data_IF_477433310474
#
_entry.id   IF_477433310474
#
_cell.length_a   1.000
_cell.length_b   1.000
_cell.length_c   1.000
_cell.angle_alpha   90.00
_cell.angle_beta   90.00
_cell.angle_gamma   90.00
#
_symmetry.space_group_name_H-M   'P 1'
#
loop_
_entity.id
_entity.type
_entity.pdbx_description
1 polymer ?
#
# COMPACT_ATOMS: atom_id res chain seq x y z
N UNK A 1 3.36 -12.66 -21.80
CA UNK A 1 3.84 -13.41 -20.93
C UNK A 1 4.28 -12.60 -19.02
N UNK A 2 3.20 -12.62 -18.64
CA UNK A 2 3.14 -11.55 -17.28
C UNK A 2 3.49 -12.79 -16.20
N UNK A 3 4.78 -11.84 -15.41
CA UNK A 3 5.05 -12.10 -13.95
C UNK A 3 4.11 -12.95 -12.79
N UNK A 4 3.53 -13.85 -13.23
CA UNK A 4 2.82 -14.85 -11.72
C UNK A 4 4.13 -14.87 -11.02
N UNK A 5 3.42 -14.33 -9.50
CA UNK A 5 4.15 -14.72 -8.21
C UNK A 5 5.03 -15.75 -8.40
N UNK A 6 6.26 -15.66 -8.42
CA UNK A 6 7.40 -16.52 -7.93
C UNK A 6 7.44 -17.10 -6.37
N UNK A 7 6.85 -18.58 -6.14
CA UNK A 7 6.93 -19.09 -4.81
C UNK A 7 8.33 -19.86 -4.76
N UNK A 8 9.26 -19.59 -3.86
CA UNK A 8 10.16 -19.84 -3.19
C UNK A 8 9.78 -21.11 -2.36
N UNK A 9 9.41 -22.45 -2.64
CA UNK A 9 9.72 -23.65 -1.69
C UNK A 9 10.96 -24.06 -1.63
N UNK A 10 11.51 -23.44 -0.37
CA UNK A 10 13.03 -23.61 0.56
C UNK A 10 13.31 -25.11 0.45
N UNK A 11 14.05 -25.94 1.05
CA UNK A 11 14.47 -27.24 1.10
C UNK A 11 13.66 -27.45 2.94
N UNK A 12 13.71 -25.81 3.79
CA UNK A 12 13.17 -26.06 4.35
C UNK A 12 11.96 -26.32 4.89
N UNK A 13 10.76 -25.95 3.87
CA UNK A 13 9.42 -26.32 4.01
C UNK A 13 9.05 -27.43 3.62
N UNK A 14 9.77 -28.15 2.91
CA UNK A 14 9.96 -29.50 2.63
C UNK A 14 10.27 -30.29 3.81
N UNK A 15 11.33 -29.99 4.54
CA UNK A 15 11.79 -30.69 5.69
C UNK A 15 10.66 -30.48 6.94
N UNK A 16 10.27 -29.55 6.81
CA UNK A 16 8.85 -29.30 7.62
C UNK A 16 7.95 -30.21 7.29
N UNK A 17 7.24 -30.35 5.96
CA UNK A 17 6.04 -31.06 5.78
C UNK A 17 6.93 -32.50 5.44
N UNK A 18 8.21 -32.79 6.14
CA UNK A 18 8.48 -34.76 5.79
C UNK A 18 8.60 -34.63 7.77
N UNK A 19 8.78 -34.13 8.39
CA UNK A 19 8.65 -33.77 9.62
C UNK A 19 7.30 -34.18 10.50
N UNK A 20 6.14 -33.29 9.85
CA UNK A 20 4.86 -33.14 10.41
C UNK A 20 4.23 -34.71 9.58
N UNK A 21 4.50 -35.36 8.78
CA UNK A 21 4.00 -36.58 8.33
C UNK A 21 4.54 -37.70 7.96
N UNK A 22 5.95 -37.96 8.76
CA UNK A 22 7.14 -39.25 9.30
C UNK A 22 7.44 -39.79 7.52
N UNK A 23 7.46 -38.97 6.58
CA UNK A 23 8.06 -39.52 5.65
C UNK A 23 9.36 -40.12 5.46
N UNK A 24 9.58 -41.15 5.21
CA UNK A 24 11.36 -41.55 5.24
C UNK A 24 12.11 -40.97 3.92
N UNK A 25 13.28 -40.91 4.25
CA UNK A 25 13.81 -40.11 3.31
C UNK A 25 14.36 -40.65 1.77
N UNK A 26 13.18 -39.75 1.07
CA UNK A 26 12.36 -39.51 -0.31
C UNK A 26 13.73 -37.99 -1.29
N UNK A 27 14.58 -38.75 -2.08
CA UNK A 27 15.36 -38.14 -2.87
C UNK A 27 14.86 -36.51 -2.85
N UNK A 28 15.67 -35.69 -3.23
CA UNK A 28 15.31 -34.43 -2.96
C UNK A 28 14.80 -33.90 -4.36
N UNK A 29 15.02 -34.74 -5.54
CA UNK A 29 13.76 -34.18 -6.56
C UNK A 29 12.49 -34.90 -6.74
N UNK A 30 12.29 -35.42 -5.80
CA UNK A 30 10.67 -35.58 -5.44
C UNK A 30 9.32 -34.91 -5.26
N UNK A 31 10.05 -33.74 -4.49
CA UNK A 31 8.99 -32.63 -4.05
C UNK A 31 8.76 -31.98 -5.62
N UNK A 32 10.02 -32.04 -6.92
CA UNK A 32 9.56 -31.30 -7.68
C UNK A 32 8.75 -31.96 -8.79
N UNK A 33 8.87 -33.01 -8.56
CA UNK A 33 7.81 -33.89 -9.22
C UNK A 33 6.37 -33.80 -9.26
N UNK A 34 6.33 -34.24 -8.02
CA UNK A 34 5.33 -34.17 -7.04
C UNK A 34 4.45 -32.55 -7.49
N UNK A 35 5.07 -31.37 -7.41
CA UNK A 35 4.62 -30.13 -7.64
C UNK A 35 4.20 -30.08 -9.14
N UNK A 36 4.90 -30.50 -10.14
CA UNK A 36 4.14 -30.48 -11.47
C UNK A 36 3.41 -31.51 -11.96
N UNK A 37 3.03 -32.41 -11.17
CA UNK A 37 2.12 -33.56 -11.32
C UNK A 37 0.81 -32.54 -11.07
N UNK A 38 0.60 -31.78 -9.38
CA UNK A 38 -0.35 -31.34 -9.20
C UNK A 38 -0.74 -29.65 -9.77
N UNK A 39 0.54 -29.83 -10.26
CA UNK A 39 0.73 -27.60 -11.05
C UNK A 39 0.93 -27.79 -12.39
N UNK A 40 0.71 -28.76 -13.55
CA UNK A 40 1.06 -28.47 -14.73
C UNK A 40 1.62 -27.57 -15.62
N UNK A 41 0.71 -26.11 -15.38
CA UNK A 41 1.01 -25.36 -15.89
C UNK A 41 2.69 -24.45 -15.19
N UNK A 42 3.51 -25.32 -14.10
CA UNK A 42 4.48 -24.75 -13.54
C UNK A 42 5.43 -24.77 -14.22
N UNK A 43 6.32 -23.35 -14.73
CA UNK A 43 7.72 -23.37 -14.85
C UNK A 43 8.77 -23.46 -13.70
N UNK A 44 9.87 -22.86 -14.30
CA UNK A 44 11.02 -23.47 -13.32
C UNK A 44 11.88 -22.19 -13.98
N UNK A 45 12.21 -21.06 -12.93
CA UNK A 45 13.28 -20.13 -13.54
C UNK A 45 14.13 -20.40 -12.33
N UNK A 46 15.46 -19.34 -12.80
CA UNK A 46 16.75 -18.93 -11.87
C UNK A 46 16.80 -17.52 -11.74
N UNK A 47 16.22 -17.10 -10.50
CA UNK A 47 16.64 -15.91 -10.51
C UNK A 47 17.88 -15.01 -9.06
N UNK A 48 18.39 -14.29 -9.28
CA UNK A 48 19.04 -13.78 -8.18
C UNK A 48 20.66 -13.07 -9.36
N UNK A 49 20.98 -12.33 -9.04
CA UNK A 49 22.46 -11.47 -9.35
C UNK A 49 23.84 -12.87 -9.65
N UNK A 50 24.46 -12.47 -10.11
CA UNK A 50 25.67 -13.36 -10.59
C UNK A 50 26.41 -14.23 -9.42
N UNK A 51 26.45 -15.50 -9.11
CA UNK A 51 26.67 -15.99 -8.52
C UNK A 51 25.35 -16.24 -6.62
N UNK A 52 24.56 -15.79 -6.96
CA UNK A 52 23.35 -15.71 -5.54
C UNK A 52 22.26 -16.46 -6.56
N UNK A 53 22.35 -16.75 -7.88
CA UNK A 53 21.20 -17.07 -8.64
C UNK A 53 20.60 -18.42 -8.31
N UNK A 54 19.41 -18.46 -7.08
CA UNK A 54 17.98 -19.49 -7.35
C UNK A 54 17.03 -20.05 -8.09
N UNK A 55 16.41 -21.68 -8.00
CA UNK A 55 15.43 -21.64 -8.55
C UNK A 55 14.22 -21.35 -8.03
N UNK A 56 12.93 -21.14 -8.76
CA UNK A 56 12.26 -21.02 -8.48
C UNK A 56 10.66 -21.24 -9.11
N UNK A 57 9.89 -21.60 -8.79
CA UNK A 57 8.76 -22.36 -9.36
C UNK A 57 7.76 -21.10 -9.53
N UNK A 58 7.46 -20.89 -10.94
CA UNK A 58 6.48 -19.79 -11.49
C UNK A 58 5.24 -20.47 -12.10
N UNK A 59 4.05 -19.72 -11.81
CA UNK A 59 2.84 -20.17 -12.07
C UNK A 59 2.04 -20.58 -10.80
N UNK A 60 2.79 -20.68 -9.80
CA UNK A 60 1.78 -21.47 -8.39
C UNK A 60 2.20 -19.89 -7.32
N UNK A 61 1.19 -20.01 -6.45
CA UNK A 61 1.16 -18.73 -5.52
C UNK A 61 0.55 -19.73 -4.07
N UNK A 62 1.00 -19.03 -2.80
CA UNK A 62 0.62 -19.40 -1.49
C UNK A 62 -0.82 -19.01 -1.38
N UNK A 63 -1.96 -19.91 -1.45
CA UNK A 63 -3.29 -19.64 -1.24
C UNK A 63 -3.76 -18.70 -0.39
N UNK A 64 -4.55 -17.55 -0.37
CA UNK A 64 -4.94 -16.91 0.41
C UNK A 64 -5.40 -17.26 1.85
N UNK A 65 -6.02 -18.37 2.27
CA UNK A 65 -6.48 -19.16 3.49
C UNK A 65 -5.38 -20.26 3.83
N UNK A 66 -4.39 -20.80 3.23
CA UNK A 66 -3.00 -20.70 3.91
C UNK A 66 -2.55 -20.08 5.30
N UNK A 67 -1.88 -20.82 6.17
CA UNK A 67 -1.45 -19.85 7.28
C UNK A 67 0.29 -19.73 6.70
N UNK A 68 0.68 -20.36 5.50
CA UNK A 68 1.85 -20.24 5.26
C UNK A 68 1.88 -18.54 3.99
N UNK A 69 0.45 -17.92 4.53
CA UNK A 69 0.31 -16.82 2.82
C UNK A 69 0.52 -15.18 3.42
N UNK A 70 0.70 -14.90 5.26
CA UNK A 70 1.56 -14.42 5.59
C UNK A 70 2.91 -14.78 5.66
N UNK A 71 3.49 -15.39 6.13
CA UNK A 71 4.82 -15.73 5.95
C UNK A 71 5.55 -15.46 4.52
N UNK A 72 5.23 -15.92 3.29
CA UNK A 72 5.39 -15.78 2.10
C UNK A 72 4.93 -14.38 1.56
N UNK A 73 4.13 -13.78 1.55
CA UNK A 73 3.84 -11.88 1.59
C UNK A 73 3.97 -10.92 3.02
N UNK A 74 4.17 -11.01 3.25
CA UNK A 74 3.90 -10.18 4.79
C UNK A 74 5.13 -9.52 4.70
N UNK A 75 4.87 -8.02 5.38
CA UNK A 75 5.70 -6.94 4.92
C UNK A 75 6.43 -6.50 4.24
N UNK A 76 6.06 -7.03 2.96
CA UNK A 76 6.12 -6.51 1.93
C UNK A 76 5.12 -5.61 0.89
N UNK A 77 5.17 -4.69 0.68
CA UNK A 77 4.36 -3.47 -0.06
C UNK A 77 3.21 -2.91 0.63
N UNK A 78 2.98 -3.00 2.11
CA UNK A 78 1.70 -2.47 2.85
C UNK A 78 1.77 -1.15 2.43
N UNK A 79 2.51 -0.20 2.57
CA UNK A 79 2.97 1.00 1.95
C UNK A 79 3.99 0.80 0.66
N UNK A 80 4.05 2.13 0.35
CA UNK A 80 5.54 1.83 -0.60
C UNK A 80 6.45 2.39 -0.30
N UNK A 81 6.60 2.38 1.13
CA UNK A 81 7.68 2.66 2.31
C UNK A 81 8.13 1.47 2.53
N UNK A 82 7.58 0.24 2.70
CA UNK A 82 7.28 -1.32 3.15
C UNK A 82 8.70 -1.55 2.03
N UNK A 83 9.48 -2.01 3.32
CA UNK A 83 11.02 -2.67 2.84
C UNK A 83 12.07 -2.37 2.38
N UNK A 84 11.99 -0.62 2.23
CA UNK A 84 13.11 -0.11 1.92
C UNK A 84 14.22 0.17 2.98
N UNK A 85 15.05 -0.31 2.13
CA UNK A 85 16.62 0.16 3.09
C UNK A 85 17.10 0.89 2.73
N UNK A 86 18.08 1.29 3.62
CA UNK A 86 18.94 2.54 3.53
C UNK A 86 20.07 2.34 2.44
N UNK A 87 20.16 2.92 1.75
CA UNK A 87 20.72 2.91 0.32
C UNK A 87 22.20 3.44 0.92
N UNK A 88 23.51 3.49 1.52
CA UNK A 88 24.43 4.26 1.61
C UNK A 88 24.85 4.95 0.50
N UNK A 89 24.21 5.35 -0.03
CA UNK A 89 24.92 6.24 -1.32
C UNK A 89 24.92 7.64 -1.32
N UNK A 90 26.49 8.20 -1.64
CA UNK A 90 26.94 9.64 -1.33
C UNK A 90 25.73 10.19 -1.09
N UNK A 91 26.13 11.35 -0.19
CA UNK A 91 24.82 12.57 -0.32
C UNK A 91 25.13 13.65 -1.40
N UNK A 92 25.11 12.98 -2.43
CA UNK A 92 25.13 13.73 -3.72
C UNK A 92 24.44 13.58 -4.92
N UNK A 93 23.63 12.83 -4.69
CA UNK A 93 22.19 13.01 -5.36
C UNK A 93 21.58 14.16 -5.24
N UNK A 94 21.76 15.11 -5.51
CA UNK A 94 21.36 16.68 -6.24
C UNK A 94 19.60 16.04 -6.13
N UNK A 95 18.92 17.02 -5.37
CA UNK A 95 18.05 17.65 -5.75
C UNK A 95 17.42 17.50 -7.31
N UNK A 96 17.24 16.71 -7.98
CA UNK A 96 17.24 16.07 -9.45
C UNK A 96 15.46 15.77 -9.21
N UNK A 97 14.68 16.58 -9.45
CA UNK A 97 13.78 17.16 -9.47
C UNK A 97 12.70 15.77 -9.06
N UNK A 98 12.00 16.13 -8.18
CA UNK A 98 10.83 15.46 -7.62
C UNK A 98 9.58 14.75 -9.05
N UNK A 99 10.21 15.37 -10.09
CA UNK A 99 8.98 15.81 -10.89
C UNK A 99 9.62 14.99 -12.45
N UNK A 100 11.32 14.95 -12.37
CA UNK A 100 11.62 13.90 -13.31
C UNK A 100 12.10 12.74 -13.43
N UNK A 101 10.70 11.96 -12.31
CA UNK A 101 10.75 10.57 -12.07
C UNK A 101 9.78 9.72 -13.18
N UNK A 102 8.48 10.47 -13.60
CA UNK A 102 7.49 9.80 -14.52
C UNK A 102 8.17 9.58 -15.42
N UNK A 103 7.78 8.13 -15.88
CA UNK A 103 8.02 7.55 -17.37
C UNK A 103 6.64 7.03 -17.69
N UNK A 104 6.18 7.70 -18.34
CA UNK A 104 4.73 6.92 -18.85
C UNK A 104 4.44 5.63 -19.20
N UNK A 105 5.17 4.65 -18.58
CA UNK A 105 4.76 3.44 -18.81
C UNK A 105 3.67 2.60 -18.14
N UNK A 106 3.04 2.22 -19.06
CA UNK A 106 1.70 1.41 -18.47
C UNK A 106 0.49 2.27 -19.27
N UNK A 107 -0.08 3.12 -19.29
CA UNK A 107 -1.41 3.83 -19.75
C UNK A 107 -1.29 3.51 -20.75
N UNK A 108 -0.50 2.46 -21.69
CA UNK A 108 -1.45 1.39 -22.59
C UNK A 108 -2.59 0.58 -22.77
N UNK A 109 -2.62 0.27 -21.28
CA UNK A 109 -3.12 -1.36 -21.41
C UNK A 109 -4.41 -0.96 -20.27
N UNK A 110 -5.64 -0.56 -21.35
CA UNK A 110 -6.95 -0.52 -20.52
C UNK A 110 -7.91 -1.12 -21.39
N UNK A 111 -9.45 -1.29 -20.52
CA UNK A 111 -9.98 -2.20 -20.76
C UNK A 111 -10.58 -1.17 -22.30
N UNK A 112 -10.16 -2.05 -23.52
CA UNK A 112 -11.11 -1.40 -24.42
C UNK A 112 -12.48 -1.67 -24.68
N UNK A 113 -13.24 -1.25 -25.18
CA UNK A 113 -14.62 -1.02 -25.58
C UNK A 113 -14.89 -2.72 -26.40
N UNK A 114 -14.39 -3.07 -26.58
CA UNK A 114 -14.21 -4.79 -27.41
C UNK A 114 -13.60 -5.83 -25.88
N UNK A 115 -13.32 -5.13 -25.47
CA UNK A 115 -12.88 -6.36 -24.16
C UNK A 115 -14.16 -6.55 -23.05
N UNK A 116 -15.26 -5.43 -23.34
CA UNK A 116 -16.08 -5.86 -22.62
C UNK A 116 -17.54 -6.13 -23.47
N UNK A 117 -18.90 -6.79 -22.35
CA UNK A 117 -19.78 -7.47 -22.77
C UNK A 117 -20.90 -5.82 -22.52
N UNK A 118 -20.65 -5.14 -23.70
CA UNK A 118 -21.36 -3.74 -23.56
C UNK A 118 -23.24 -4.23 -24.47
N UNK A 119 -24.17 -4.06 -23.53
CA UNK A 119 -25.41 -4.27 -23.93
C UNK A 119 -25.87 -3.79 -25.74
N UNK A 120 -26.44 -4.18 -25.83
CA UNK A 120 -26.58 -4.08 -27.70
C UNK A 120 -27.24 -2.90 -27.88
N UNK A 121 -27.96 -2.27 -26.63
CA UNK A 121 -28.63 -0.94 -26.70
C UNK A 121 -27.78 0.62 -26.75
N UNK A 122 -26.32 0.41 -26.58
CA UNK A 122 -25.57 1.25 -26.42
C UNK A 122 -24.88 1.31 -27.78
N UNK A 123 -24.59 2.82 -28.05
CA UNK A 123 -24.20 3.38 -29.40
C UNK A 123 -22.62 3.02 -29.11
N UNK A 124 -21.83 1.59 -29.49
CA UNK A 124 -21.08 1.77 -29.80
C UNK A 124 -19.42 2.74 -30.00
N UNK A 125 -20.18 3.78 -31.57
CA UNK A 125 -19.24 4.47 -31.58
C UNK A 125 -19.22 5.73 -30.29
N UNK A 126 -20.26 5.97 -30.31
CA UNK A 126 -19.93 7.14 -29.25
C UNK A 126 -19.60 6.28 -27.83
N UNK A 127 -19.38 5.28 -27.50
CA UNK A 127 -18.37 4.85 -26.18
C UNK A 127 -17.42 4.93 -26.78
N UNK A 128 -16.44 4.26 -27.65
CA UNK A 128 -15.55 4.22 -28.30
C UNK A 128 -14.88 6.03 -28.13
N UNK A 129 -15.58 6.98 -28.60
CA UNK A 129 -15.25 7.99 -28.79
C UNK A 129 -15.05 8.58 -27.50
N UNK A 130 -15.86 8.18 -26.53
CA UNK A 130 -16.43 9.28 -25.07
C UNK A 130 -14.60 8.38 -24.41
N UNK A 131 -14.52 7.34 -24.26
CA UNK A 131 -13.53 6.77 -23.72
C UNK A 131 -12.26 6.78 -24.75
N UNK A 132 -11.86 7.28 -25.85
CA UNK A 132 -10.58 8.03 -26.49
C UNK A 132 -10.62 9.55 -26.04
N UNK A 133 -11.48 9.90 -25.93
CA UNK A 133 -11.38 11.52 -25.35
C UNK A 133 -11.28 11.34 -23.60
N UNK A 134 -11.84 10.70 -23.33
CA UNK A 134 -10.97 10.46 -21.61
C UNK A 134 -9.72 9.68 -21.00
N UNK A 135 -9.09 9.15 -22.13
CA UNK A 135 -7.86 8.86 -21.85
C UNK A 135 -6.95 9.98 -22.52
N UNK A 136 -7.43 10.67 -23.20
CA UNK A 136 -6.42 12.11 -23.79
C UNK A 136 -6.44 12.73 -22.70
N UNK A 137 -7.73 12.89 -21.85
CA UNK A 137 -7.88 13.55 -20.45
C UNK A 137 -6.74 13.62 -19.55
N UNK A 138 -7.34 11.69 -19.47
CA UNK A 138 -6.25 11.62 -18.15
C UNK A 138 -4.90 11.49 -18.57
N UNK A 139 -4.02 11.35 -19.62
CA UNK A 139 -2.99 11.32 -20.43
C UNK A 139 -2.41 12.46 -19.96
N UNK A 140 -3.28 14.03 -20.35
CA UNK A 140 -3.04 15.38 -20.37
C UNK A 140 -2.36 15.93 -19.10
N UNK A 141 -4.01 15.29 -17.88
CA UNK A 141 -3.83 15.66 -16.43
C UNK A 141 -2.31 15.40 -15.88
N UNK A 142 -1.84 14.23 -16.20
CA UNK A 142 -0.39 13.61 -15.79
C UNK A 142 0.69 14.33 -16.56
N UNK A 143 0.13 14.30 -17.57
CA UNK A 143 1.58 15.49 -18.03
C UNK A 143 1.53 16.84 -17.66
N UNK A 144 0.49 17.41 -17.54
CA UNK A 144 0.36 18.46 -16.29
C UNK A 144 0.83 18.41 -15.26
N UNK A 145 0.84 16.95 -13.96
CA UNK A 145 1.22 16.98 -13.30
C UNK A 145 3.11 16.53 -13.03
N UNK A 146 2.99 15.51 -13.93
CA UNK A 146 4.75 15.53 -14.64
C UNK A 146 5.19 16.98 -14.56
N UNK A 147 4.51 18.11 -15.26
CA UNK A 147 5.41 19.82 -15.46
C UNK A 147 4.83 19.93 -13.70
N UNK A 148 4.75 19.57 -12.87
CA UNK A 148 3.76 20.19 -11.73
C UNK A 148 3.03 21.33 -11.87
N UNK A 149 2.07 21.55 -13.38
CA UNK A 149 1.44 22.51 -13.22
C UNK A 149 0.18 22.50 -12.79
N UNK A 150 -0.15 22.57 -11.31
CA UNK A 150 -1.70 22.37 -10.97
C UNK A 150 -2.68 22.96 -11.46
N UNK A 151 -2.19 24.36 -11.26
CA UNK A 151 -3.47 25.12 -12.48
C UNK A 151 -3.91 24.48 -13.20
N UNK A 152 -3.12 24.53 -14.77
CA UNK A 152 -3.64 23.75 -15.30
C UNK A 152 -4.52 22.40 -14.94
N UNK A 153 -3.79 21.40 -14.31
CA UNK A 153 -4.72 20.31 -13.78
C UNK A 153 -6.17 20.87 -13.64
N UNK A 154 -6.26 21.67 -12.73
CA UNK A 154 -7.60 22.14 -12.46
C UNK A 154 -8.57 22.93 -13.84
N UNK A 155 -8.09 23.92 -14.57
CA UNK A 155 -8.22 24.01 -16.03
C UNK A 155 -8.90 22.64 -16.64
N UNK A 156 -8.43 21.56 -17.01
CA UNK A 156 -8.41 20.76 -17.56
C UNK A 156 -9.22 19.95 -16.94
N UNK A 157 -9.70 19.05 -15.78
CA UNK A 157 -11.10 19.23 -14.44
C UNK A 157 -12.04 19.79 -15.04
N UNK A 158 -12.24 20.99 -14.58
CA UNK A 158 -13.30 22.12 -15.48
C UNK A 158 -13.80 22.13 -16.49
N UNK A 159 -12.75 22.41 -17.65
CA UNK A 159 -13.15 22.49 -18.83
C UNK A 159 -13.97 20.54 -19.25
N UNK A 160 -12.53 19.70 -19.31
CA UNK A 160 -12.81 18.67 -19.91
C UNK A 160 -14.53 17.95 -19.76
N UNK A 161 -15.31 18.05 -18.60
CA UNK A 161 -16.45 17.48 -18.27
C UNK A 161 -17.72 18.57 -18.85
N UNK A 162 -17.22 20.09 -18.65
CA UNK A 162 -18.50 21.09 -19.57
C UNK A 162 -18.26 21.17 -20.85
N UNK A 163 -17.60 20.29 -22.03
CA UNK A 163 -17.23 19.81 -23.16
C UNK A 163 -18.12 18.66 -23.23
N UNK A 164 -18.44 18.00 -22.65
CA UNK A 164 -19.02 16.49 -23.02
C UNK A 164 -20.69 16.85 -23.07
N UNK A 165 -21.22 16.51 -24.13
CA UNK A 165 -22.25 16.40 -24.81
C UNK A 165 -23.79 15.53 -23.75
N UNK A 166 -24.55 16.24 -23.67
CA UNK A 166 -25.62 15.36 -23.05
C UNK A 166 -26.02 14.39 -23.42
N UNK A 167 -26.21 13.64 -24.83
CA UNK A 167 -26.12 12.63 -24.80
C UNK A 167 -25.20 11.55 -25.17
N UNK A 168 -23.91 12.11 -24.71
CA UNK A 168 -22.75 11.42 -24.22
C UNK A 168 -23.04 11.06 -22.49
N UNK A 169 -23.06 11.93 -21.91
CA UNK A 169 -23.74 11.99 -20.50
C UNK A 169 -24.59 10.78 -19.87
N UNK A 170 -25.75 10.79 -21.02
CA UNK A 170 -26.53 9.89 -20.23
C UNK A 170 -25.72 8.46 -20.87
N UNK A 171 -24.85 8.12 -21.90
CA UNK A 171 -23.87 6.89 -21.99
C UNK A 171 -23.36 6.40 -20.80
N UNK A 172 -22.72 7.59 -19.94
CA UNK A 172 -21.69 8.12 -19.01
C UNK A 172 -22.11 7.26 -17.81
N UNK A 173 -23.66 7.25 -17.93
CA UNK A 173 -24.42 7.43 -16.44
C UNK A 173 -24.73 5.78 -16.48
N UNK A 174 -24.31 4.82 -17.45
CA UNK A 174 -24.55 3.71 -17.56
C UNK A 174 -23.41 2.88 -16.21
N UNK A 175 -24.27 2.04 -15.53
CA UNK A 175 -23.64 1.51 -14.77
C UNK A 175 -22.02 0.63 -14.61
N UNK A 176 -22.18 0.14 -16.39
CA UNK A 176 -20.86 -0.39 -16.92
C UNK A 176 -19.91 0.18 -17.09
N UNK A 177 -20.41 1.66 -17.39
CA UNK A 177 -19.65 2.44 -18.12
C UNK A 177 -18.72 3.29 -17.03
N UNK A 178 -19.85 3.51 -16.01
CA UNK A 178 -19.23 4.24 -14.50
C UNK A 178 -18.08 3.05 -14.06
N UNK A 179 -18.54 1.98 -14.04
CA UNK A 179 -17.35 0.72 -13.47
C UNK A 179 -16.34 0.64 -14.49
N UNK A 180 -15.98 0.91 -15.52
CA UNK A 180 -15.17 1.19 -15.61
C UNK A 180 -14.23 2.78 -15.75
N UNK A 181 -15.07 3.95 -16.09
CA UNK A 181 -14.12 5.18 -15.20
C UNK A 181 -13.90 5.21 -13.95
N UNK A 182 -14.57 4.79 -13.01
CA UNK A 182 -13.79 4.15 -11.91
C UNK A 182 -12.86 3.46 -11.44
N UNK A 183 -12.48 2.40 -12.47
CA UNK A 183 -11.54 1.84 -12.35
C UNK A 183 -10.12 2.28 -13.25
N UNK A 184 -10.40 3.85 -13.84
CA UNK A 184 -9.39 4.60 -14.69
C UNK A 184 -8.91 5.25 -13.63
N UNK A 185 -9.60 6.31 -13.02
CA UNK A 185 -9.48 7.09 -12.34
C UNK A 185 -9.01 6.48 -10.57
N UNK A 186 -9.09 5.57 -10.32
CA UNK A 186 -8.39 4.36 -9.60
C UNK A 186 -6.63 4.41 -10.09
N UNK A 187 -6.59 3.81 -11.31
CA UNK A 187 -5.47 3.96 -12.11
C UNK A 187 -4.56 5.37 -12.07
N UNK A 188 -5.07 6.78 -12.43
CA UNK A 188 -5.00 7.55 -12.88
C UNK A 188 -4.34 8.50 -11.49
N UNK A 189 -5.29 8.14 -10.28
CA UNK A 189 -4.60 8.41 -9.07
C UNK A 189 -3.37 7.90 -8.47
N UNK A 190 -3.61 6.44 -9.07
CA UNK A 190 -2.80 5.65 -8.67
C UNK A 190 -1.04 6.19 -9.18
N UNK A 191 -1.14 6.70 -10.70
CA UNK A 191 -0.10 6.95 -11.44
C UNK A 191 0.05 8.22 -10.84
N UNK A 192 -0.66 9.13 -10.51
CA UNK A 192 -0.40 10.61 -9.53
C UNK A 192 0.63 10.74 -8.73
N UNK A 193 0.25 9.15 -7.47
CA UNK A 193 0.82 9.05 -6.55
C UNK A 193 2.26 8.59 -6.53
N UNK A 194 2.18 7.82 -7.84
CA UNK A 194 4.08 7.89 -8.27
C UNK A 194 4.75 8.94 -8.74
N UNK A 195 3.91 9.80 -9.00
CA UNK A 195 4.45 10.90 -9.90
C UNK A 195 4.81 11.81 -8.26
N UNK A 196 3.51 12.19 -7.42
CA UNK A 196 4.08 12.73 -6.53
C UNK A 196 5.07 12.69 -5.46
N UNK A 197 4.82 11.41 -4.89
CA UNK A 197 5.94 10.77 -3.59
C UNK A 197 6.95 9.90 -4.02
N UNK A 198 8.05 10.10 -3.59
CA UNK A 198 9.32 8.85 -3.94
C UNK A 198 8.79 8.07 -3.18
N UNK A 199 9.61 6.79 -3.78
CA UNK A 199 9.26 5.51 -2.75
C UNK A 199 10.14 5.43 -1.28
N UNK A 200 11.44 6.17 -1.52
CA UNK A 200 12.09 6.65 -0.03
C UNK A 200 12.11 7.73 0.66
N UNK A 201 11.82 7.13 1.86
CA UNK A 201 11.46 8.28 2.91
C UNK A 201 12.40 9.14 2.82
N UNK A 202 11.89 10.17 2.26
CA UNK A 202 12.67 11.26 2.05
C UNK A 202 12.57 12.84 2.28
N UNK A 203 13.06 13.73 2.45
CA UNK A 203 12.60 15.32 3.21
C UNK A 203 11.95 15.84 1.76
N UNK A 204 10.45 16.01 2.35
CA UNK A 204 9.90 16.82 1.46
C UNK A 204 10.49 18.77 1.60
N UNK A 205 10.89 19.05 0.88
CA UNK A 205 10.95 20.51 0.81
C UNK A 205 9.45 21.29 0.33
N UNK A 206 9.34 22.23 1.69
CA UNK A 206 8.25 23.26 1.96
C UNK A 206 7.41 24.07 1.06
N UNK A 207 8.41 23.71 -0.28
CA UNK A 207 7.73 25.09 -1.46
C UNK A 207 6.44 23.27 -2.67
N UNK A 208 7.20 22.83 -2.46
CA UNK A 208 6.77 21.72 -2.81
C UNK A 208 5.83 21.01 -2.40
N UNK A 209 5.79 20.79 -0.97
CA UNK A 209 4.82 20.64 0.00
C UNK A 209 3.83 21.29 -0.33
N UNK A 210 3.80 22.68 0.15
CA UNK A 210 2.63 23.72 -0.87
C UNK A 210 1.66 23.02 -1.77
N UNK A 211 2.66 23.05 -3.26
CA UNK A 211 2.30 22.29 -4.38
C UNK A 211 1.07 21.59 -4.57
N UNK A 212 1.42 20.20 -3.76
CA UNK A 212 1.03 19.11 -3.81
C UNK A 212 -0.23 19.19 -2.41
N UNK A 213 0.14 20.08 -1.59
CA UNK A 213 -1.44 20.41 -1.07
C UNK A 213 -2.40 20.75 -1.76
N UNK A 214 -1.94 21.75 -2.20
CA UNK A 214 -2.44 22.48 -3.58
C UNK A 214 -3.63 21.65 -4.12
N UNK A 215 -3.13 20.92 -4.94
CA UNK A 215 -3.43 19.48 -5.50
C UNK A 215 -4.36 18.65 -5.14
N UNK A 216 -3.97 18.49 -3.50
CA UNK A 216 -4.62 16.75 -2.99
C UNK A 216 -5.92 18.00 -2.29
N UNK A 217 -5.98 18.88 -1.91
CA UNK A 217 -7.17 19.70 -1.70
C UNK A 217 -7.77 19.98 -2.44
N UNK A 218 -7.60 21.01 -3.40
CA UNK A 218 -8.18 21.46 -4.60
C UNK A 218 -8.99 20.39 -5.29
N UNK A 219 -8.19 19.12 -5.82
CA UNK A 219 -8.78 18.20 -6.84
C UNK A 219 -10.13 17.58 -6.42
N UNK A 220 -10.91 17.11 -5.28
CA UNK A 220 -11.99 17.15 -4.99
C UNK A 220 -13.16 17.96 -4.69
N UNK A 221 -12.75 19.36 -4.55
CA UNK A 221 -13.39 20.67 -4.75
C UNK A 221 -13.81 20.96 -6.35
N UNK A 222 -12.56 20.72 -7.15
CA UNK A 222 -13.00 21.03 -8.75
C UNK A 222 -13.49 19.98 -9.41
N UNK A 223 -13.93 18.89 -8.80
CA UNK A 223 -14.68 18.27 -9.39
C UNK A 223 -15.87 18.15 -8.68
N UNK A 224 -16.23 18.74 -7.51
CA UNK A 224 -17.56 19.08 -6.62
C UNK A 224 -18.09 20.75 -7.87
N UNK A 225 -17.33 21.08 -8.78
CA UNK A 225 -17.74 22.10 -8.93
C UNK A 225 -18.58 22.12 -10.56
N UNK A 226 -18.01 21.08 -11.02
CA UNK A 226 -18.85 20.72 -12.69
C UNK A 226 -19.63 19.75 -12.31
N UNK A 227 -20.32 19.96 -13.51
CA UNK A 227 -21.85 19.61 -13.62
C UNK A 227 -21.99 18.28 -14.28
N UNK A 228 -21.97 16.47 -13.35
CA UNK A 228 -22.32 15.44 -13.13
C UNK A 228 -23.85 15.25 -13.00
N UNK A 229 -23.76 14.15 -13.89
CA UNK A 229 -24.93 13.12 -13.68
C UNK A 229 -24.28 12.68 -12.12
N UNK A 230 -25.74 12.47 -11.57
CA UNK A 230 -25.40 12.51 -10.00
C UNK A 230 -24.64 10.70 -9.11
N UNK A 231 -24.58 9.98 -10.08
CA UNK A 231 -24.58 8.42 -10.15
C UNK A 231 -22.85 8.75 -10.53
N UNK A 232 -22.33 9.35 -11.69
CA UNK A 232 -21.11 9.70 -11.90
C UNK A 232 -20.23 10.15 -10.82
N UNK A 233 -20.92 11.52 -10.12
CA UNK A 233 -20.51 12.45 -9.11
C UNK A 233 -19.93 11.73 -8.20
N UNK A 234 -21.01 11.15 -7.59
CA UNK A 234 -20.79 9.86 -6.47
C UNK A 234 -19.57 9.01 -6.26
N UNK A 235 -19.68 8.24 -7.34
CA UNK A 235 -18.78 7.16 -7.69
C UNK A 235 -17.50 7.67 -7.92
N UNK A 236 -16.84 8.50 -8.66
CA UNK A 236 -15.67 9.33 -8.63
C UNK A 236 -15.32 10.17 -7.26
N UNK A 237 -15.89 11.30 -6.71
CA UNK A 237 -15.44 11.80 -5.22
C UNK A 237 -15.14 10.19 -4.13
N UNK A 238 -15.85 9.28 -4.52
CA UNK A 238 -15.20 8.57 -3.53
C UNK A 238 -13.99 7.71 -3.75
N UNK A 239 -13.68 7.49 -5.39
CA UNK A 239 -12.34 6.91 -5.80
C UNK A 239 -11.10 8.31 -5.31
N UNK A 240 -11.84 9.04 -5.53
CA UNK A 240 -10.57 10.75 -5.15
C UNK A 240 -10.69 10.95 -3.85
N UNK A 241 -11.39 10.10 -3.00
CA UNK A 241 -11.22 10.55 -1.02
C UNK A 241 -10.77 9.50 -0.98
N UNK A 242 -10.66 8.49 -1.55
CA UNK A 242 -9.67 7.17 -0.80
C UNK A 242 -8.11 7.34 -1.34
N UNK A 243 -8.27 8.00 -2.72
CA UNK A 243 -6.42 8.39 -3.55
C UNK A 243 -6.38 9.76 -1.79
N UNK A 244 -6.80 10.55 -1.64
CA UNK A 244 -6.81 12.08 -0.83
C UNK A 244 -6.48 11.81 0.18
N UNK A 245 -6.99 10.79 0.81
CA UNK A 245 -6.96 10.12 2.27
C UNK A 245 -5.36 9.44 2.26
N UNK A 246 -4.88 8.53 1.63
CA UNK A 246 -4.18 8.01 1.52
C UNK A 246 -2.58 8.87 1.11
N UNK A 247 -2.72 9.64 0.09
CA UNK A 247 -1.94 10.94 -0.32
C UNK A 247 -1.44 11.88 0.84
N UNK A 248 -2.75 12.35 1.72
CA UNK A 248 -2.15 13.02 2.89
C UNK A 248 -1.50 12.81 4.01
N UNK A 249 -1.39 11.22 4.12
CA UNK A 249 -0.80 10.79 5.43
C UNK A 249 0.65 10.11 4.78
N UNK A 250 0.69 9.81 3.53
CA UNK A 250 2.29 9.66 3.11
C UNK A 250 2.62 11.05 3.15
N UNK A 251 2.34 12.38 2.69
CA UNK A 251 2.60 13.58 3.30
C UNK A 251 3.15 13.78 4.93
N UNK A 252 2.02 13.64 5.44
CA UNK A 252 2.31 13.70 6.96
C UNK A 252 3.49 12.54 7.29
N UNK A 253 3.12 11.47 7.37
CA UNK A 253 4.09 10.11 7.64
C UNK A 253 5.45 10.94 7.04
N UNK A 254 5.65 11.44 5.79
CA UNK A 254 7.29 11.73 5.70
C UNK A 254 7.99 12.92 6.41
N UNK A 255 7.05 13.63 6.85
CA UNK A 255 7.56 14.81 7.42
C UNK A 255 7.54 14.54 9.04
N UNK A 256 6.54 13.44 9.72
CA UNK A 256 7.10 13.19 11.36
C UNK A 256 8.31 12.10 10.92
N UNK A 257 8.04 11.42 9.69
CA UNK A 257 9.80 10.51 9.75
C UNK A 257 10.65 11.47 9.75
N UNK A 258 10.89 12.87 8.85
CA UNK A 258 12.20 13.14 9.10
C UNK A 258 12.31 14.16 10.71
N UNK A 259 11.39 14.26 11.11
CA UNK A 259 11.54 14.89 12.59
C UNK A 259 11.66 13.73 13.49
N UNK A 260 11.72 12.93 13.15
CA UNK A 260 11.81 11.42 14.30
C UNK A 260 13.16 10.87 14.04
N UNK A 261 14.00 10.85 12.87
CA UNK A 261 15.06 11.02 12.16
C UNK A 261 16.38 11.55 13.65
N UNK A 262 16.21 12.67 13.73
CA UNK A 262 16.88 13.78 14.45
C UNK A 262 16.49 13.71 15.70
N UNK A 263 15.86 12.28 16.25
CA UNK A 263 15.47 11.69 17.55
C UNK A 263 16.78 10.86 17.35
N UNK A 264 16.08 9.49 16.76
CA UNK A 264 16.75 8.28 16.48
C UNK A 264 18.25 8.55 16.08
N UNK A 265 18.41 9.45 15.33
CA UNK A 265 19.99 9.63 14.86
C UNK A 265 21.04 10.16 16.22
N UNK A 266 20.10 10.65 17.23
CA UNK A 266 21.07 10.90 18.77
C UNK A 266 21.13 10.29 19.84
N UNK A 267 22.27 9.55 20.27
CA UNK A 267 22.66 8.56 20.82
C UNK A 267 22.00 9.01 22.47
N UNK A 268 22.48 10.20 22.73
CA UNK A 268 21.95 11.09 24.29
C UNK A 268 20.20 10.83 24.16
N UNK A 269 20.02 11.20 23.08
CA UNK A 269 18.05 11.17 22.99
C UNK A 269 17.31 9.49 23.45
N UNK A 270 18.40 8.92 22.06
CA UNK A 270 18.04 7.24 22.28
C UNK A 270 17.82 6.79 23.69
N UNK A 271 19.14 7.31 24.74
CA UNK A 271 19.71 6.43 25.58
C UNK A 271 18.63 6.90 27.07
N UNK A 272 18.10 9.09 27.12
CA UNK A 272 17.38 8.98 27.51
C UNK A 272 15.85 8.62 27.66
N UNK A 273 15.40 8.12 26.65
CA UNK A 273 14.43 7.33 26.08
C UNK A 273 14.07 5.96 26.78
N UNK A 274 15.59 4.95 26.71
CA UNK A 274 15.54 3.71 27.30
C UNK A 274 15.17 3.96 28.78
N UNK A 275 15.87 5.22 29.30
CA UNK A 275 16.17 5.32 30.68
C UNK A 275 15.03 5.15 31.48
N UNK A 276 13.89 6.33 30.69
CA UNK A 276 12.96 6.48 31.30
C UNK A 276 11.62 5.25 31.14
N UNK A 277 12.19 4.62 29.96
CA UNK A 277 11.10 3.31 29.64
C UNK A 277 11.14 2.15 30.99
N UNK A 278 12.50 1.92 30.96
CA UNK A 278 13.13 1.14 32.28
C UNK A 278 12.80 1.11 33.62
N UNK A 279 12.75 2.65 33.66
CA UNK A 279 11.93 3.40 34.95
C UNK A 279 10.56 2.82 35.11
N UNK A 280 9.91 2.51 34.46
CA UNK A 280 8.28 2.24 34.32
C UNK A 280 8.11 1.00 34.29
N UNK A 281 7.39 0.84 35.72
CA UNK A 281 6.27 -0.32 35.80
C UNK A 281 5.45 -0.73 34.55
N UNK A 282 6.05 -1.42 33.18
CA UNK A 282 5.24 -1.64 32.06
C UNK A 282 3.89 -2.70 32.48
N UNK A 283 4.13 -3.49 33.73
CA UNK A 283 3.09 -3.89 33.77
C UNK A 283 1.63 -3.35 34.48
N UNK A 284 1.85 -2.81 35.25
CA UNK A 284 1.21 -1.48 35.83
C UNK A 284 0.66 -0.46 34.43
N UNK A 285 1.38 0.17 33.53
CA UNK A 285 0.88 0.67 32.64
C UNK A 285 0.35 0.07 31.55
N UNK A 286 0.41 -1.66 31.40
CA UNK A 286 -0.36 -2.03 30.33
C UNK A 286 -1.85 -2.73 31.38
N UNK A 287 -1.74 -2.77 32.49
CA UNK A 287 -3.08 -3.50 33.46
C UNK A 287 -3.99 -1.75 33.09
N UNK A 288 -3.67 -0.86 33.38
CA UNK A 288 -4.33 0.99 33.05
C UNK A 288 -4.69 0.70 31.67
N UNK A 289 -3.73 0.65 30.78
CA UNK A 289 -4.05 0.73 28.91
C UNK A 289 -5.45 -0.23 28.61
N UNK A 290 -5.05 -1.76 28.94
CA UNK A 290 -6.10 -2.59 28.76
C UNK A 290 -7.43 -3.36 29.40
N UNK A 291 -7.52 -2.29 30.44
CA UNK A 291 -8.50 -2.48 31.68
C UNK A 291 -9.62 -2.61 31.00
N UNK A 292 -9.79 -2.04 29.70
CA UNK A 292 -11.45 -2.35 29.04
C UNK A 292 -10.81 -3.10 27.54
N UNK A 293 -10.09 -3.63 27.53
CA UNK A 293 -9.39 -4.79 26.38
C UNK A 293 -9.55 -5.97 26.66
N UNK A 294 -10.42 -6.97 26.18
CA UNK A 294 -10.15 -8.44 26.40
C UNK A 294 -9.07 -8.51 25.40
N UNK A 295 -7.97 -9.53 25.65
CA UNK A 295 -7.29 -10.68 24.83
C UNK A 295 -6.24 -9.69 24.02
N UNK A 296 -5.74 -8.52 24.31
CA UNK A 296 -4.47 -7.87 23.87
C UNK A 296 -3.32 -8.09 24.05
N UNK A 297 -2.96 -8.35 25.05
CA UNK A 297 -1.96 -8.15 26.22
C UNK A 297 -0.63 -8.80 25.58
N UNK A 298 -0.46 -10.37 25.19
CA UNK A 298 0.53 -11.12 25.02
C UNK A 298 0.85 -10.11 23.69
N UNK A 299 0.72 -10.32 22.46
CA UNK A 299 0.94 -9.71 21.06
C UNK A 299 1.83 -7.88 21.69
N UNK A 300 0.91 -7.61 22.84
CA UNK A 300 1.52 -6.05 22.85
C UNK A 300 2.86 -6.27 24.14
N UNK A 301 3.06 -6.96 24.90
CA UNK A 301 4.04 -7.11 25.25
C UNK A 301 5.31 -7.66 24.44
N UNK A 302 5.28 -8.14 23.49
CA UNK A 302 6.38 -8.72 22.85
C UNK A 302 6.77 -7.24 21.59
N UNK A 303 5.26 -6.90 21.07
CA UNK A 303 5.43 -5.63 20.74
C UNK A 303 6.26 -4.10 21.15
N UNK A 304 5.86 -3.91 22.79
CA UNK A 304 6.99 -3.26 23.70
C UNK A 304 8.38 -4.00 23.70
N UNK A 305 8.90 -5.12 23.65
CA UNK A 305 10.40 -5.83 23.75
C UNK A 305 10.78 -5.81 22.81
N UNK A 306 10.34 -5.79 21.40
CA UNK A 306 10.87 -5.57 20.10
C UNK A 306 11.29 -4.01 20.46
N UNK A 307 10.56 -2.78 20.10
CA UNK A 307 10.19 -1.62 20.10
C UNK A 307 11.56 -1.14 21.04
N UNK A 308 11.92 -1.81 22.56
CA UNK A 308 13.13 -1.19 23.06
C UNK A 308 13.96 -1.73 22.52
N UNK A 309 14.38 -3.02 22.01
CA UNK A 309 15.17 -3.72 21.49
C UNK A 309 15.88 -2.99 19.87
N UNK A 310 14.81 -2.24 19.45
CA UNK A 310 14.99 -1.52 18.35
C UNK A 310 16.23 -0.06 18.42
N UNK A 311 15.21 0.42 19.48
CA UNK A 311 16.29 1.40 20.51
C UNK A 311 17.52 1.41 20.80
N UNK A 312 17.53 0.16 21.40
CA UNK A 312 19.03 -0.10 21.73
C UNK A 312 19.82 -0.63 20.68
N UNK A 313 19.51 -1.00 19.48
CA UNK A 313 20.03 -0.98 18.40
C UNK A 313 20.35 0.05 17.60
N UNK A 314 19.83 1.23 17.90
CA UNK A 314 19.94 2.58 17.11
C UNK A 314 19.44 2.26 16.00
N UNK A 315 18.26 1.54 16.05
CA UNK A 315 17.47 1.76 14.43
C UNK A 315 16.86 2.79 14.12
N UNK A 316 16.95 2.47 12.87
CA UNK A 316 16.48 3.95 11.86
C UNK A 316 15.10 3.93 11.80
N UNK A 317 14.34 5.08 11.17
CA UNK A 317 13.27 5.09 10.76
C UNK A 317 12.57 4.43 9.81
N UNK A 318 13.64 3.63 8.92
CA UNK A 318 13.28 2.76 8.26
C UNK A 318 13.31 1.44 8.74
N UNK A 319 14.30 1.18 9.51
CA UNK A 319 14.21 -0.15 10.46
C UNK A 319 12.69 -0.44 11.36
N UNK A 320 12.28 1.04 11.89
CA UNK A 320 10.87 1.44 12.27
C UNK A 320 9.47 0.61 11.50
N UNK A 321 9.97 1.33 10.57
CA UNK A 321 8.91 0.95 9.50
C UNK A 321 8.35 -0.49 9.02
N UNK A 322 10.03 -1.07 9.08
CA UNK A 322 9.56 -2.85 8.11
C UNK A 322 9.38 -3.57 9.76
N UNK A 323 9.65 -2.97 11.02
CA UNK A 323 9.11 -3.47 12.25
C UNK A 323 7.71 -3.42 12.55
N UNK A 324 6.84 -2.35 11.97
CA UNK A 324 5.53 -1.47 12.43
C UNK A 324 4.55 -2.65 11.22
N UNK A 325 5.36 -3.26 9.96
CA UNK A 325 5.08 -3.36 9.02
C UNK A 325 4.58 -5.11 9.70
N UNK A 326 5.57 -6.23 10.35
CA UNK A 326 5.45 -7.36 10.63
C UNK A 326 4.95 -7.21 11.59
N UNK A 327 4.66 -6.17 12.70
CA UNK A 327 4.11 -6.10 14.26
C UNK A 327 1.79 -6.23 13.49
N UNK A 328 2.15 -5.35 12.40
CA UNK A 328 0.43 -5.32 12.04
C UNK A 328 0.22 -6.71 11.43
N UNK A 329 0.94 -7.13 10.44
CA UNK A 329 0.73 -8.40 9.91
C UNK A 329 0.57 -9.60 10.84
N UNK A 330 1.68 -9.88 12.07
CA UNK A 330 1.75 -10.53 12.98
C UNK A 330 0.05 -10.38 14.02
N UNK A 331 -0.17 -9.82 14.05
CA UNK A 331 -1.43 -9.12 14.58
C UNK A 331 -2.39 -9.73 13.83
N UNK A 332 -2.65 -9.46 12.69
CA UNK A 332 -3.55 -10.40 11.61
C UNK A 332 -3.41 -11.95 11.78
N UNK A 333 -2.34 -11.94 11.41
CA UNK A 333 -2.19 -13.28 11.80
C UNK A 333 -2.09 -14.45 12.69
N UNK A 334 -2.44 -14.09 13.90
CA UNK A 334 -2.57 -14.21 15.36
C UNK A 334 -4.41 -14.53 15.43
N UNK A 335 -5.22 -13.51 15.05
CA UNK A 335 -6.58 -13.66 14.64
C UNK A 335 -6.85 -14.59 13.83
N UNK A 336 -6.04 -14.66 12.58
CA UNK A 336 -6.47 -15.64 11.34
C UNK A 336 -5.77 -17.74 11.93
N UNK A 337 -5.26 -17.56 12.78
CA UNK A 337 -4.90 -18.84 13.47
C UNK A 337 -6.17 -19.33 14.90
N UNK A 338 -6.52 -18.56 15.20
CA UNK A 338 -7.59 -18.57 17.04
C UNK A 338 -8.92 -18.48 16.51
N UNK A 339 -8.98 -17.57 15.69
CA UNK A 339 -10.41 -17.61 14.88
C UNK A 339 -11.16 -18.54 13.97
N UNK A 340 -12.25 -19.51 13.87
CA UNK A 340 -13.06 -19.73 12.87
C UNK A 340 -13.76 -18.54 12.32
N UNK A 341 -13.75 -17.57 12.76
CA UNK A 341 -14.98 -16.47 12.20
C UNK A 341 -14.15 -15.79 11.27
N UNK A 342 -14.67 -15.37 10.08
CA UNK A 342 -13.86 -14.39 8.88
C UNK A 342 -13.60 -12.72 9.37
N UNK A 343 -13.68 -12.84 10.34
CA UNK A 343 -13.12 -10.96 10.67
C UNK A 343 -11.98 -10.56 9.63
N UNK A 344 -12.83 -9.39 8.97
CA UNK A 344 -12.02 -8.72 8.21
C UNK A 344 -10.31 -8.43 8.56
N UNK A 345 -9.17 -8.64 7.83
CA UNK A 345 -8.11 -7.68 8.06
C UNK A 345 -7.74 -6.66 8.49
N UNK A 346 -9.06 -5.82 8.35
CA UNK A 346 -9.45 -4.51 8.79
C UNK A 346 -9.97 -4.17 9.81
N UNK A 347 -10.51 -5.37 10.38
CA UNK A 347 -11.34 -5.36 12.31
C UNK A 347 -9.80 -5.39 12.41
N UNK A 348 -8.86 -6.56 12.35
CA UNK A 348 -7.44 -6.71 13.08
C UNK A 348 -6.91 -5.65 13.25
N UNK A 349 -6.87 -4.93 11.93
CA UNK A 349 -5.50 -3.78 12.29
C UNK A 349 -6.32 -2.34 13.09
N UNK A 350 -7.71 -2.56 13.05
CA UNK A 350 -8.13 -1.56 14.05
C UNK A 350 -7.73 -1.75 15.52
N UNK A 351 -7.84 -2.98 15.90
CA UNK A 351 -7.85 -3.60 17.12
C UNK A 351 -6.49 -3.17 17.53
N UNK A 352 -5.91 -3.77 17.24
CA UNK A 352 -4.21 -3.36 16.84
C UNK A 352 -3.64 -2.38 17.01
N UNK A 353 -4.32 -1.32 16.24
CA UNK A 353 -3.83 0.11 16.60
C UNK A 353 -4.60 0.49 17.67
N UNK A 354 -5.62 0.21 18.37
CA UNK A 354 -6.33 0.61 19.36
C UNK A 354 -5.52 0.48 20.88
N UNK A 355 -4.90 -0.80 20.84
CA UNK A 355 -4.52 -1.33 21.50
C UNK A 355 -3.31 -0.57 21.41
N UNK A 356 -2.07 -0.35 20.41
CA UNK A 356 -1.63 0.54 20.49
C UNK A 356 -1.54 1.86 21.22
N UNK A 357 -2.31 2.92 21.25
CA UNK A 357 -2.83 3.81 21.21
C UNK A 357 -3.10 4.23 22.64
N UNK A 358 -3.69 3.30 22.97
CA UNK A 358 -4.37 3.32 24.43
C UNK A 358 -3.03 3.02 25.36
N UNK A 359 -2.08 2.13 25.00
CA UNK A 359 -0.81 1.96 25.59
C UNK A 359 -0.31 2.71 25.75
N UNK A 360 0.32 3.95 24.48
CA UNK A 360 1.12 4.84 24.81
C UNK A 360 0.49 6.16 25.02
N UNK A 361 -0.51 6.33 25.04
CA UNK A 361 -1.07 7.22 25.85
C UNK A 361 -1.29 6.72 27.57
N UNK A 362 -0.96 5.78 28.00
CA UNK A 362 -0.39 5.46 29.34
C UNK A 362 0.83 5.95 29.55
N UNK A 363 1.97 5.36 29.08
CA UNK A 363 3.26 5.92 28.67
C UNK A 363 3.31 7.35 29.06
N UNK A 364 2.64 8.06 28.04
CA UNK A 364 2.73 9.26 27.77
C UNK A 364 1.91 9.93 29.52
N UNK A 365 1.19 9.58 30.12
CA UNK A 365 0.47 10.00 31.24
C UNK A 365 1.93 9.78 32.29
N UNK A 366 1.97 8.57 32.84
CA UNK A 366 3.31 8.28 33.77
C UNK A 366 4.47 9.28 32.98
N UNK A 367 4.85 9.50 31.78
CA UNK A 367 5.85 10.20 31.60
C UNK A 367 5.48 11.89 32.02
N UNK A 368 4.47 12.36 31.39
CA UNK A 368 3.96 13.62 32.34
C UNK A 368 3.96 13.65 33.56
N UNK A 369 3.41 13.18 34.28
CA UNK A 369 3.46 13.14 35.97
C UNK A 369 5.03 13.05 36.52
N UNK A 370 5.27 12.52 35.47
CA UNK A 370 6.93 12.18 36.08
C UNK A 370 8.30 13.67 35.70
N UNK A 371 7.80 14.36 35.22
CA UNK A 371 8.14 15.49 34.36
C UNK A 371 9.66 14.76 33.35
N UNK A 372 9.27 13.71 32.57
CA UNK A 372 10.37 12.92 32.24
C UNK A 372 11.54 13.83 31.33
N UNK A 373 12.54 14.19 31.14
CA UNK A 373 13.13 14.55 29.89
C UNK A 373 13.15 14.03 28.60
N UNK A 374 12.91 12.92 28.28
CA UNK A 374 13.10 12.16 27.07
C UNK A 374 11.83 11.89 26.38
N UNK A 375 10.47 12.96 27.22
CA UNK A 375 9.04 13.03 27.05
C UNK A 375 8.88 14.06 25.29
N UNK A 376 9.41 14.52 24.80
CA UNK A 376 9.51 15.06 23.57
C UNK A 376 9.53 14.10 22.47
N UNK A 377 11.21 13.30 22.86
CA UNK A 377 11.38 12.35 21.70
C UNK A 377 10.52 11.30 21.58
N UNK A 378 10.08 10.58 22.94
CA UNK A 378 9.37 9.48 22.89
C UNK A 378 8.05 10.00 22.16
N UNK A 379 7.08 11.01 22.25
CA UNK A 379 6.42 11.55 21.75
C UNK A 379 6.53 11.51 20.25
N UNK A 380 7.53 11.76 19.82
CA UNK A 380 7.93 11.89 18.20
C UNK A 380 8.19 10.66 17.60
N UNK A 381 8.48 9.41 18.65
CA UNK A 381 8.61 8.64 17.49
C UNK A 381 7.15 8.00 17.41
N UNK A 382 6.17 7.70 18.68
CA UNK A 382 4.84 7.29 18.84
C UNK A 382 3.99 7.48 17.62
N UNK A 383 4.32 9.54 17.62
CA UNK A 383 3.21 9.74 16.68
C UNK A 383 3.43 9.68 15.32
N UNK A 384 5.10 9.50 14.87
CA UNK A 384 5.49 8.66 13.52
C UNK A 384 5.19 7.52 13.54
N UNK A 385 5.02 6.32 14.25
CA UNK A 385 4.61 5.06 14.48
C UNK A 385 3.12 4.72 13.83
N UNK A 386 2.14 5.84 14.89
CA UNK A 386 0.79 5.95 14.60
C UNK A 386 0.30 6.27 13.22
N UNK A 387 1.30 7.61 12.61
CA UNK A 387 0.79 7.74 11.32
C UNK A 387 1.32 7.17 10.16
N UNK A 388 2.03 6.17 10.66
CA UNK A 388 2.69 4.81 9.61
C UNK A 388 1.47 3.90 9.87
N UNK A 389 1.15 3.28 10.62
CA UNK A 389 0.06 2.64 10.82
C UNK A 389 -1.21 2.56 10.37
N UNK A 390 -1.43 3.73 10.54
CA UNK A 390 -2.97 4.54 9.81
C UNK A 390 -2.55 4.84 8.55
N UNK A 391 -1.04 5.11 7.34
CA UNK A 391 -1.02 5.34 6.57
C UNK A 391 -1.37 3.46 6.03
N UNK A 392 -0.54 2.59 6.32
CA UNK A 392 -0.56 1.03 6.34
C UNK A 392 -2.32 0.70 5.95
N UNK A 393 -3.10 0.91 7.04
CA UNK A 393 -4.27 0.57 7.67
C UNK A 393 -4.98 1.17 6.19
N UNK A 394 -4.71 2.46 5.69
CA UNK A 394 -5.59 3.30 4.52
C UNK A 394 -5.32 2.88 3.05
N UNK A 395 -4.09 2.50 3.41
CA UNK A 395 -3.61 1.60 2.06
C UNK A 395 -3.94 1.06 1.29
N UNK A 396 -4.27 -0.18 2.83
CA UNK A 396 -4.76 -1.45 2.49
C UNK A 396 -6.45 -1.25 2.07
N UNK A 397 -6.70 -0.48 2.47
CA UNK A 397 -8.57 -0.42 2.51
C UNK A 397 -8.51 0.13 0.89
N UNK A 398 -7.99 0.81 0.37
CA UNK A 398 -7.98 1.62 -0.51
C UNK A 398 -7.42 0.40 -1.94
N UNK A 399 -6.42 -0.52 -1.45
CA UNK A 399 -5.94 -1.52 -2.31
C UNK A 399 -7.33 -2.23 -2.41
N UNK A 400 -8.06 -2.94 -1.63
CA UNK A 400 -8.87 -3.72 -1.23
C UNK A 400 -10.36 -3.03 -2.48
N UNK A 401 -10.57 -1.54 -1.99
CA UNK A 401 -11.69 -0.95 -2.59
C UNK A 401 -11.40 -0.65 -4.43
N UNK A 402 -9.96 -0.56 -4.53
CA UNK A 402 -9.68 -0.73 -6.65
C UNK A 402 -9.74 -2.23 -6.14
N UNK A 403 -9.26 -3.18 -6.00
CA UNK A 403 -9.70 -4.57 -6.59
C UNK A 403 -10.90 -4.80 -6.66
N UNK A 404 -12.51 -4.44 -5.78
CA UNK A 404 -13.40 -5.12 -5.98
C UNK A 404 -14.11 -4.33 -6.75
N UNK A 405 -13.57 -2.86 -7.63
CA UNK A 405 -14.02 -2.25 -9.03
C UNK A 405 -12.79 -3.12 -10.10
N UNK A 406 -11.87 -2.90 -9.86
CA UNK A 406 -11.49 -4.12 -10.80
C UNK A 406 -12.13 -5.52 -11.21
N UNK A 407 -12.45 -6.34 -10.36
CA UNK A 407 -13.47 -7.20 -10.54
C UNK A 407 -14.71 -7.26 -10.87
N UNK A 408 -15.45 -5.83 -10.37
CA UNK A 408 -16.87 -5.52 -11.12
C UNK A 408 -16.45 -5.66 -12.44
N UNK A 409 -15.62 -4.56 -13.28
CA UNK A 409 -15.38 -4.82 -14.63
C UNK A 409 -14.88 -6.14 -15.22
N UNK A 410 -14.29 -7.17 -14.44
CA UNK A 410 -13.67 -8.45 -15.32
C UNK A 410 -14.97 -9.33 -15.13
N UNK A 411 -15.97 -8.60 -14.36
CA UNK A 411 -17.75 -9.88 -14.49
C UNK A 411 -18.20 -9.55 -15.83
N UNK A 412 -17.61 -8.16 -15.86
CA UNK A 412 -18.46 -7.39 -17.70
C UNK A 412 -17.04 -7.75 -18.79
N UNK A 413 -16.19 -8.79 -18.50
CA UNK A 413 -15.42 -8.94 -20.22
C UNK A 413 -15.39 -9.88 -20.57
N UNK A 414 -15.59 -9.84 -22.16
CA UNK A 414 -15.88 -11.01 -22.92
C UNK A 414 -14.65 -11.86 -22.69
N UNK A 415 -13.56 -11.72 -22.34
CA UNK A 415 -12.60 -12.65 -21.85
C UNK A 415 -11.99 -12.08 -20.44
N UNK A 416 -12.38 -12.32 -19.39
CA UNK A 416 -12.02 -12.58 -18.00
C UNK A 416 -10.86 -12.43 -17.47
N UNK A 417 -10.03 -13.36 -17.95
CA UNK A 417 -8.66 -14.20 -17.68
C UNK A 417 -7.96 -12.91 -18.62
N UNK A 418 -7.69 -12.93 -19.76
CA UNK A 418 -6.83 -11.81 -20.16
C UNK A 418 -7.28 -10.54 -20.00
N UNK A 419 -8.02 -9.80 -19.57
CA UNK A 419 -8.37 -8.58 -19.09
C UNK A 419 -7.99 -8.52 -17.50
N UNK A 420 -7.83 -9.58 -16.80
CA UNK A 420 -7.30 -9.47 -15.63
C UNK A 420 -5.30 -9.76 -15.66
N UNK A 421 -5.19 -9.95 -16.74
CA UNK A 421 -3.86 -10.43 -17.51
C UNK A 421 -3.33 -8.92 -17.62
N UNK A 422 -4.38 -8.38 -18.54
CA UNK A 422 -4.14 -6.87 -18.54
C UNK A 422 -3.45 -5.55 -17.65
N UNK A 423 -4.59 -5.79 -16.84
CA UNK A 423 -5.26 -4.72 -15.85
C UNK A 423 -3.99 -5.05 -14.66
N UNK A 424 -3.35 -6.45 -14.54
CA UNK A 424 -2.29 -6.75 -13.57
C UNK A 424 -1.54 -6.25 -14.22
N UNK A 425 -1.13 -6.39 -15.62
CA UNK A 425 0.29 -5.97 -16.02
C UNK A 425 0.44 -4.23 -15.94
N UNK A 426 -1.02 -3.67 -16.32
CA UNK A 426 -0.82 -2.14 -15.78
C UNK A 426 0.05 -2.04 -14.70
N UNK A 427 -0.97 -2.28 -13.76
CA UNK A 427 -0.66 -2.41 -12.23
C UNK A 427 0.83 -2.67 -11.80
N UNK A 428 0.98 -3.71 -12.33
CA UNK A 428 2.23 -4.19 -12.03
C UNK A 428 3.48 -2.92 -12.88
N UNK A 429 3.15 -2.33 -13.58
CA UNK A 429 3.70 -1.26 -14.58
C UNK A 429 4.33 -0.47 -13.40
N UNK A 430 3.22 0.39 -12.91
CA UNK A 430 3.06 1.60 -12.14
C UNK A 430 4.33 0.68 -10.61
N UNK A 431 3.77 -0.34 -10.21
CA UNK A 431 4.77 -0.68 -8.78
C UNK A 431 6.23 -1.55 -9.27
N UNK A 432 6.56 -1.98 -10.58
CA UNK A 432 7.89 -2.06 -11.38
C UNK A 432 8.72 -1.39 -11.65
N UNK A 433 9.14 -0.43 -10.36
CA UNK A 433 10.56 -0.32 -10.30
C UNK A 433 11.23 -0.90 -9.16
N UNK A 434 10.52 -1.62 -8.40
CA UNK A 434 11.29 -2.79 -8.14
C UNK A 434 11.87 -3.71 -8.81
N UNK A 435 12.67 -3.57 -9.54
CA UNK A 435 13.87 -4.88 -9.77
C UNK A 435 15.02 -4.61 -8.93
N UNK A 436 15.03 -5.62 -8.27
CA UNK A 436 16.47 -6.13 -7.72
C UNK A 436 16.20 -8.02 -7.45
#
# INVERSE_FOLDING_TARGET
PLRLPCVRISATVGRRFRLRWRLCRLCDELPGKLIRLRFPKVTTRRLGTRGQSRYHYYGIGVKTTSIYYGQAYCGKNITRFSGQKIKRTEHNIERKSWMQRGRRHGWNFWPEPQDLRIPEYIDKDKLDSFLAMYRAHCCSLLDAVVAANFEAVRDLVLHFWTSISESTLAIVSLDVVLDVVTVWDSYLYGVMEEILMPKEIQDIPESYEREITFLVEGLPDWICRVTLPGSLRHRRIQVLQEWTKVLKRQISFTKLAQSCRSVLSNADHTHCILDDLNGLDLDDVATEAFCCLDDSRATFDIGVAELISLLKKHASVEDLTEWLDMAMDNAALDVCITNESKQSRSHVYKDFMLSWMLFFSAIMRHLTLSGSPSFGHIHLVRVMAEEYMLLAFETSVARDARLRRQEAVLSLASQPEELRIKMASAWAALSCSNRE
#
